data_IF_000007122510
#
_entry.id   IF_000007122510
#
_cell.length_a   1.000
_cell.length_b   1.000
_cell.length_c   1.000
_cell.angle_alpha   90.00
_cell.angle_beta   90.00
_cell.angle_gamma   90.00
#
_symmetry.space_group_name_H-M   'P 1'
#
loop_
_entity.id
_entity.type
_entity.pdbx_description
1 polymer ?
#
# COMPACT_ATOMS: atom_id res chain seq x y z
N UNK A 1 25.91 -28.02 3.37
CA UNK A 1 25.36 -26.28 3.48
C UNK A 1 24.56 -26.06 2.57
N UNK A 2 23.52 -25.43 3.28
CA UNK A 2 21.86 -25.14 2.62
C UNK A 2 22.71 -23.58 1.90
N UNK A 3 22.39 -23.64 0.24
CA UNK A 3 22.22 -22.07 0.28
C UNK A 3 21.30 -21.48 -0.17
N UNK A 4 21.03 -20.70 1.00
CA UNK A 4 20.08 -19.52 0.75
C UNK A 4 20.63 -18.87 0.35
N UNK A 5 19.54 -18.49 -1.16
CA UNK A 5 19.65 -17.58 -2.11
C UNK A 5 19.25 -16.27 -1.96
N UNK A 6 20.06 -15.28 -1.47
CA UNK A 6 19.44 -14.25 -1.53
C UNK A 6 18.79 -13.99 -2.44
N UNK A 7 17.31 -13.55 -2.50
CA UNK A 7 16.67 -12.73 -3.26
C UNK A 7 17.21 -11.58 -3.87
N UNK A 8 17.18 -11.38 -5.47
CA UNK A 8 17.48 -9.84 -5.67
C UNK A 8 16.09 -8.90 -4.99
N UNK A 9 16.68 -7.85 -5.17
CA UNK A 9 15.70 -6.21 -4.87
C UNK A 9 14.41 -6.83 -5.11
N UNK A 10 14.09 -6.74 -6.66
CA UNK A 10 13.35 -6.62 -7.62
C UNK A 10 12.50 -7.91 -7.16
N UNK A 11 12.95 -9.21 -7.20
CA UNK A 11 12.20 -10.44 -6.79
C UNK A 11 11.42 -10.25 -5.54
N UNK A 12 12.18 -9.20 -4.68
CA UNK A 12 11.17 -8.84 -3.19
C UNK A 12 10.18 -7.93 -3.26
N UNK A 13 10.32 -7.05 -3.81
CA UNK A 13 9.59 -5.91 -4.48
C UNK A 13 8.26 -6.58 -5.28
N UNK A 14 8.51 -7.39 -6.28
CA UNK A 14 7.78 -8.55 -7.15
C UNK A 14 6.75 -9.19 -6.22
N UNK A 15 7.23 -10.22 -5.44
CA UNK A 15 6.90 -10.86 -4.27
C UNK A 15 5.58 -9.98 -3.35
N UNK A 16 6.23 -8.84 -2.41
CA UNK A 16 5.38 -7.98 -1.94
C UNK A 16 4.02 -7.29 -2.84
N UNK A 17 4.02 -7.10 -4.14
CA UNK A 17 3.21 -6.04 -4.54
C UNK A 17 2.29 -7.49 -4.91
N UNK A 18 2.89 -8.75 -5.86
CA UNK A 18 2.32 -9.65 -5.58
C UNK A 18 1.05 -10.05 -4.74
N UNK A 19 1.59 -10.42 -3.41
CA UNK A 19 0.71 -10.78 -2.44
C UNK A 19 -0.08 -9.48 -2.36
N UNK A 20 -0.32 -8.08 -2.34
CA UNK A 20 -1.43 -7.47 -1.89
C UNK A 20 -2.37 -7.88 -3.15
N UNK A 21 -1.90 -7.65 -4.32
CA UNK A 21 -3.01 -8.18 -5.47
C UNK A 21 -3.66 -9.58 -5.40
N UNK A 22 -3.17 -10.60 -4.65
CA UNK A 22 -3.60 -11.79 -4.49
C UNK A 22 -4.62 -11.72 -3.15
N UNK A 23 -4.08 -10.54 -2.34
CA UNK A 23 -5.57 -10.51 -1.25
C UNK A 23 -6.13 -9.63 -1.45
N UNK A 24 -6.08 -9.17 -2.79
CA UNK A 24 -7.14 -8.55 -3.60
C UNK A 24 -8.69 -9.16 -4.46
N UNK A 25 -7.59 -10.61 -4.83
CA UNK A 25 -8.67 -10.85 -5.50
C UNK A 25 -9.52 -11.96 -4.60
N UNK A 26 -8.14 -12.21 -3.94
CA UNK A 26 -9.25 -12.92 -2.80
C UNK A 26 -10.31 -12.75 -1.71
N UNK A 27 -10.22 -11.26 -1.62
CA UNK A 27 -10.86 -10.56 -0.87
C UNK A 27 -12.41 -10.35 -1.85
N UNK A 28 -12.05 -9.96 -3.09
CA UNK A 28 -13.47 -9.72 -4.15
C UNK A 28 -13.83 -11.25 -4.51
N UNK A 29 -13.55 -12.05 -4.63
CA UNK A 29 -14.17 -13.53 -4.75
C UNK A 29 -15.19 -13.84 -3.15
N UNK A 30 -14.37 -13.57 -2.09
CA UNK A 30 -14.98 -13.99 -0.66
C UNK A 30 -16.42 -12.74 -1.12
N UNK A 31 -16.30 -11.66 -1.44
CA UNK A 31 -17.46 -10.90 -1.49
C UNK A 31 -18.53 -11.22 -2.79
N UNK A 32 -17.76 -11.55 -3.67
CA UNK A 32 -18.81 -12.73 -4.66
C UNK A 32 -19.54 -13.95 -4.09
N UNK A 33 -18.76 -14.68 -3.71
CA UNK A 33 -19.47 -15.66 -2.66
C UNK A 33 -20.26 -15.05 -1.75
N UNK A 34 -20.27 -14.22 -1.09
CA UNK A 34 -21.07 -13.53 0.05
C UNK A 34 -22.54 -13.44 -0.56
N UNK A 35 -22.34 -13.06 -1.85
CA UNK A 35 -23.43 -12.08 -2.26
C UNK A 35 -24.91 -13.12 -3.57
N UNK A 36 -23.97 -14.44 -3.61
CA UNK A 36 -24.48 -15.34 -4.40
C UNK A 36 -26.08 -15.89 -3.58
N UNK A 37 -26.10 -15.97 -2.77
CA UNK A 37 -27.22 -16.85 -2.28
C UNK A 37 -28.49 -15.49 -2.52
N UNK A 38 -28.14 -14.09 -2.53
CA UNK A 38 -29.21 -13.45 -2.67
C UNK A 38 -29.60 -13.28 -4.19
N UNK A 39 -28.64 -13.08 -4.67
CA UNK A 39 -28.73 -13.39 -6.39
C UNK A 39 -29.88 -14.55 -6.80
N UNK A 40 -29.60 -15.50 -5.88
CA UNK A 40 -30.60 -16.56 -6.20
C UNK A 40 -32.16 -16.97 -5.77
N UNK A 41 -32.09 -15.56 -4.67
CA UNK A 41 -33.80 -15.39 -4.21
C UNK A 41 -34.55 -15.34 -5.56
N UNK A 42 -35.98 -15.92 -5.18
CA UNK A 42 -36.95 -15.64 -5.84
C UNK A 42 -37.58 -14.34 -5.48
N UNK A 43 -38.00 -13.72 -6.77
CA UNK A 43 -38.22 -12.36 -6.83
C UNK A 43 -36.36 -11.22 -6.88
N UNK A 44 -35.26 -11.65 -6.91
CA UNK A 44 -33.83 -11.08 -7.10
C UNK A 44 -34.33 -10.32 -8.38
N UNK A 45 -33.79 -8.56 -8.67
CA UNK A 45 -33.70 -7.95 -9.81
C UNK A 45 -33.03 -8.72 -10.37
N UNK A 46 -33.76 -8.93 -11.66
CA UNK A 46 -32.48 -9.19 -13.41
C UNK A 46 -31.11 -7.91 -13.55
N UNK A 47 -31.68 -6.42 -13.78
CA UNK A 47 -30.74 -5.83 -13.47
C UNK A 47 -29.77 -6.49 -11.95
N UNK A 48 -30.02 -6.64 -11.06
CA UNK A 48 -29.19 -6.81 -9.90
C UNK A 48 -28.30 -8.66 -10.59
N UNK A 49 -28.71 -9.65 -10.72
CA UNK A 49 -28.24 -10.65 -11.29
C UNK A 49 -27.24 -9.88 -12.59
N UNK A 50 -27.47 -9.23 -13.79
CA UNK A 50 -26.26 -8.72 -14.47
C UNK A 50 -25.31 -7.95 -14.08
N UNK A 51 -25.49 -7.19 -13.24
CA UNK A 51 -24.79 -6.62 -12.59
C UNK A 51 -23.54 -7.60 -11.57
N UNK A 52 -24.35 -8.34 -10.56
CA UNK A 52 -23.31 -9.73 -10.09
C UNK A 52 -22.42 -10.55 -10.88
N UNK A 53 -23.04 -10.98 -12.84
CA UNK A 53 -22.57 -11.61 -13.56
C UNK A 53 -21.24 -10.58 -13.79
N UNK A 54 -21.24 -9.60 -14.50
CA UNK A 54 -20.30 -8.60 -14.71
C UNK A 54 -19.26 -8.36 -13.29
N UNK A 55 -19.52 -8.47 -12.25
CA UNK A 55 -18.70 -8.67 -11.16
C UNK A 55 -17.86 -10.19 -10.89
N UNK A 56 -18.10 -11.17 -11.69
CA UNK A 56 -17.92 -12.60 -11.50
C UNK A 56 -16.93 -12.40 -13.02
N UNK A 57 -17.38 -12.24 -13.75
CA UNK A 57 -16.68 -11.78 -15.49
C UNK A 57 -15.19 -10.83 -14.86
N UNK A 58 -15.53 -9.85 -14.08
CA UNK A 58 -13.69 -9.03 -13.98
C UNK A 58 -13.08 -9.58 -12.84
N UNK A 59 -13.40 -10.66 -11.79
CA UNK A 59 -12.91 -11.09 -10.99
C UNK A 59 -11.99 -11.92 -12.03
N UNK A 60 -12.67 -13.21 -12.91
CA UNK A 60 -12.21 -14.09 -13.94
C UNK A 60 -11.13 -13.18 -14.67
N UNK A 61 -11.34 -12.04 -15.23
CA UNK A 61 -10.40 -11.24 -16.31
C UNK A 61 -9.14 -10.92 -15.33
N UNK A 62 -9.39 -10.63 -13.93
CA UNK A 62 -8.47 -10.01 -13.17
C UNK A 62 -7.53 -11.16 -12.10
N UNK A 63 -8.02 -12.30 -12.44
CA UNK A 63 -7.16 -13.53 -11.91
C UNK A 63 -6.22 -13.96 -13.46
N UNK A 64 -6.85 -14.08 -14.43
CA UNK A 64 -5.90 -14.55 -15.64
C UNK A 64 -5.16 -13.27 -16.23
N UNK A 65 -4.92 -12.18 -15.62
CA UNK A 65 -3.58 -11.12 -16.12
C UNK A 65 -2.77 -11.42 -14.58
N UNK A 66 -3.70 -11.62 -13.54
CA UNK A 66 -2.64 -11.97 -12.18
C UNK A 66 -1.90 -12.99 -12.26
N UNK A 67 -2.33 -14.08 -12.93
CA UNK A 67 -1.70 -15.50 -13.91
C UNK A 67 -0.22 -15.46 -14.89
N UNK A 68 -0.42 -14.20 -15.37
CA UNK A 68 0.43 -13.69 -16.63
C UNK A 68 1.13 -12.93 -16.11
N UNK A 69 0.62 -11.84 -15.30
CA UNK A 69 2.09 -11.31 -14.52
C UNK A 69 3.41 -11.30 -14.18
N UNK A 70 4.25 -10.77 -14.49
CA UNK A 70 5.52 -11.13 -14.09
C UNK A 70 6.59 -10.03 -13.68
N UNK A 71 5.71 -9.12 -13.72
CA UNK A 71 6.69 -7.80 -12.89
C UNK A 71 5.50 -6.91 -12.23
N UNK A 72 5.85 -5.99 -11.07
CA UNK A 72 5.22 -5.35 -10.46
C UNK A 72 4.06 -4.25 -11.34
N UNK A 73 4.83 -3.91 -12.58
CA UNK A 73 4.16 -3.06 -13.59
C UNK A 73 2.74 -3.73 -14.18
N UNK A 74 3.22 -5.16 -14.71
CA UNK A 74 1.86 -5.82 -14.83
C UNK A 74 0.38 -5.88 -14.47
N UNK A 75 0.70 -5.38 -12.71
CA UNK A 75 -0.36 -5.55 -11.80
C UNK A 75 -0.99 -4.36 -11.96
N UNK A 76 -1.14 -3.21 -12.58
CA UNK A 76 -1.90 -2.37 -12.44
C UNK A 76 -3.06 -2.45 -13.36
N UNK A 77 -3.07 -3.16 -14.58
CA UNK A 77 -4.68 -3.61 -14.99
C UNK A 77 -5.61 -4.46 -14.13
N UNK A 78 -4.43 -5.45 -13.19
CA UNK A 78 -5.60 -6.36 -12.18
C UNK A 78 -6.05 -5.46 -11.17
N UNK A 79 -5.46 -4.06 -10.71
CA UNK A 79 -6.43 -3.59 -9.78
C UNK A 79 -7.35 -2.83 -10.60
N UNK A 80 -6.92 -2.23 -11.46
CA UNK A 80 -8.26 -1.39 -12.20
C UNK A 80 -9.64 -2.61 -12.78
N UNK A 81 -9.30 -3.87 -13.18
CA UNK A 81 -10.34 -4.98 -13.12
C UNK A 81 -11.01 -4.95 -12.13
N UNK A 82 -10.08 -5.28 -11.32
CA UNK A 82 -10.82 -5.39 -9.44
C UNK A 82 -11.91 -4.19 -9.34
N UNK A 83 -11.29 -3.06 -9.35
CA UNK A 83 -12.42 -1.55 -8.80
C UNK A 83 -13.49 -2.09 -9.80
N UNK A 84 -13.57 -2.45 -10.96
CA UNK A 84 -14.77 -2.20 -12.17
C UNK A 84 -15.41 -3.50 -11.29
N UNK A 85 -14.74 -4.42 -11.19
CA UNK A 85 -15.86 -6.09 -10.58
C UNK A 85 -16.15 -5.01 -9.22
N UNK A 86 -15.71 -4.58 -8.06
CA UNK A 86 -16.23 -3.55 -7.07
C UNK A 86 -17.25 -2.91 -7.19
N UNK A 87 -17.43 -1.99 -7.89
CA UNK A 87 -18.37 -1.36 -8.36
C UNK A 87 -19.73 -2.23 -8.93
N UNK A 88 -19.28 -3.28 -10.03
CA UNK A 88 -20.44 -3.86 -10.44
C UNK A 88 -20.80 -4.91 -8.77
N UNK A 89 -20.34 -5.15 -8.21
CA UNK A 89 -20.84 -5.79 -6.52
C UNK A 89 -21.69 -4.72 -5.96
N UNK A 90 -21.38 -3.32 -6.11
CA UNK A 90 -22.19 -2.62 -5.42
C UNK A 90 -22.99 -1.77 -6.24
N UNK A 91 -23.26 -2.15 -7.45
CA UNK A 91 -24.68 -1.99 -8.12
C UNK A 91 -25.35 -3.17 -7.93
N UNK A 92 -25.00 -4.40 -8.00
CA UNK A 92 -25.59 -5.51 -7.47
C UNK A 92 -26.51 -5.24 -6.27
N UNK A 93 -25.66 -5.51 -5.39
CA UNK A 93 -26.00 -5.06 -3.91
C UNK A 93 -27.49 -3.72 -3.78
N UNK A 94 -27.34 -3.04 -4.37
CA UNK A 94 -28.27 -1.47 -4.18
C UNK A 94 -29.24 -2.50 -4.73
N UNK A 95 -29.14 -3.11 -6.12
CA UNK A 95 -30.37 -3.17 -7.10
C UNK A 95 -31.01 -4.80 -6.55
N UNK A 96 -30.53 -5.79 -5.72
CA UNK A 96 -30.86 -6.70 -5.10
C UNK A 96 -32.06 -5.94 -3.84
N UNK A 97 -31.39 -4.99 -3.25
CA UNK A 97 -32.18 -3.96 -2.11
C UNK A 97 -32.89 -3.43 -2.73
N UNK A 98 -33.44 -3.16 -4.00
CA UNK A 98 -34.41 -2.25 -4.70
C UNK A 98 -33.98 -0.80 -4.64
N UNK A 99 -32.66 -0.26 -4.13
CA UNK A 99 -32.05 0.91 -4.60
C UNK A 99 -31.43 1.33 -5.20
N UNK A 100 -31.29 2.55 -6.04
CA UNK A 100 -31.05 3.09 -7.24
C UNK A 100 -29.19 2.35 -6.63
N UNK A 101 -28.26 2.13 -7.88
CA UNK A 101 -27.36 1.92 -8.42
C UNK A 101 -26.47 3.38 -7.65
N UNK A 102 -25.16 2.78 -7.23
CA UNK A 102 -24.34 3.95 -6.30
C UNK A 102 -23.86 5.14 -7.67
N UNK A 103 -23.48 6.38 -8.07
CA UNK A 103 -22.61 6.82 -8.33
C UNK A 103 -21.53 6.25 -9.04
N UNK A 104 -20.59 6.60 -9.99
CA UNK A 104 -19.54 6.11 -10.70
C UNK A 104 -18.35 7.06 -10.37
N UNK A 105 -18.29 7.25 -9.06
CA UNK A 105 -17.41 7.78 -8.23
C UNK A 105 -15.77 6.97 -8.21
N UNK A 106 -14.56 7.37 -8.35
CA UNK A 106 -13.11 6.93 -7.88
C UNK A 106 -13.70 6.07 -6.73
N UNK A 107 -12.71 4.70 -6.10
CA UNK A 107 -12.60 4.08 -5.07
C UNK A 107 -12.49 4.77 -3.79
N UNK A 108 -13.06 4.22 -2.53
CA UNK A 108 -12.49 4.97 -1.48
C UNK A 108 -10.75 4.89 -1.13
N UNK A 109 -10.31 6.13 -1.32
CA UNK A 109 -8.81 6.28 -0.99
C UNK A 109 -8.43 5.44 -0.16
N UNK A 110 -8.50 5.27 1.33
CA UNK A 110 -7.98 4.73 2.51
C UNK A 110 -8.05 3.54 2.28
N UNK A 111 -9.06 2.54 1.25
CA UNK A 111 -8.90 1.05 0.72
C UNK A 111 -10.26 0.80 -0.40
N UNK A 112 -8.98 1.08 -1.60
CA UNK A 112 -10.14 0.75 -2.36
C UNK A 112 -11.22 -0.23 -2.21
N UNK A 113 -10.90 -1.76 -1.90
CA UNK A 113 -12.10 -2.33 -1.37
C UNK A 113 -13.31 -2.02 -0.78
N UNK A 114 -12.87 -1.08 -0.17
CA UNK A 114 -14.26 -0.43 -0.03
C UNK A 114 -15.52 -0.25 -0.85
N UNK A 115 -15.40 -0.02 -2.26
CA UNK A 115 -15.94 0.20 -2.82
C UNK A 115 -15.72 1.60 -3.60
N UNK A 116 -17.13 2.09 -4.41
CA UNK A 116 -17.02 3.12 -4.38
C UNK A 116 -17.36 4.29 -3.25
N UNK A 117 -16.74 5.60 -3.73
CA UNK A 117 -16.74 6.85 -2.76
C UNK A 117 -18.02 7.02 -2.80
N UNK A 118 -18.78 7.45 -1.40
CA UNK A 118 -19.86 8.38 -1.53
C UNK A 118 -20.11 10.16 -1.32
N UNK A 119 -18.50 10.63 -1.20
CA UNK A 119 -18.42 11.97 -0.72
C UNK A 119 -16.74 12.22 -0.33
N UNK A 120 -15.91 13.24 -0.57
CA UNK A 120 -14.83 13.85 -0.23
C UNK A 120 -14.49 14.06 0.44
N UNK A 121 -13.81 14.07 1.57
CA UNK A 121 -13.68 14.47 2.91
C UNK A 121 -12.19 15.23 3.11
N UNK A 122 -11.59 16.15 4.13
CA UNK A 122 -10.71 16.68 3.86
C UNK A 122 -10.02 16.25 4.98
N UNK A 123 -8.51 15.00 4.26
CA UNK A 123 -7.53 14.46 4.83
C UNK A 123 -6.20 14.79 4.49
N UNK A 124 -4.66 14.65 5.77
CA UNK A 124 -3.83 14.92 5.54
C UNK A 124 -3.00 13.68 6.24
N UNK A 125 -2.19 12.91 5.13
CA UNK A 125 -1.49 12.09 6.35
C UNK A 125 -0.74 12.47 7.20
N UNK A 126 0.21 11.78 8.16
CA UNK A 126 0.65 12.60 9.32
C UNK A 126 2.18 13.33 8.96
N UNK A 127 2.49 14.43 8.73
CA UNK A 127 3.01 15.08 8.04
C UNK A 127 2.99 15.96 6.90
N UNK A 128 1.57 15.29 6.36
CA UNK A 128 1.23 16.28 4.90
C UNK A 128 0.20 17.52 4.90
N UNK A 129 0.00 17.46 3.50
CA UNK A 129 -0.97 18.69 3.36
C UNK A 129 -2.40 18.47 3.60
N UNK A 130 -2.80 19.11 4.21
CA UNK A 130 -4.97 18.70 4.10
C UNK A 130 -5.35 19.08 2.66
N UNK A 131 -5.98 18.07 2.14
CA UNK A 131 -6.75 18.02 0.88
C UNK A 131 -8.21 17.28 0.83
N UNK A 132 -8.70 16.85 -0.37
CA UNK A 132 -10.35 16.60 -0.36
C UNK A 132 -9.92 15.04 -1.23
N UNK A 133 -9.81 13.70 -0.04
CA UNK A 133 -9.59 12.45 -0.52
C UNK A 133 -11.58 11.88 -0.89
N UNK A 134 -11.27 11.28 -2.09
CA UNK A 134 -12.67 10.35 -2.21
C UNK A 134 -12.54 9.21 -1.12
N UNK A 135 -14.10 9.37 -0.54
CA UNK A 135 -14.11 8.12 1.02
C UNK A 135 -15.42 7.42 0.53
N UNK A 136 -15.16 6.04 0.76
CA UNK A 136 -16.63 5.37 1.38
C UNK A 136 -17.56 6.05 2.32
N UNK A 137 -18.58 5.82 2.67
CA UNK A 137 -19.50 6.50 3.95
C UNK A 137 -18.60 6.28 5.05
N UNK A 138 -18.69 4.87 5.63
CA UNK A 138 -17.56 4.64 6.80
C UNK A 138 -16.49 5.10 7.17
N UNK A 139 -15.37 5.51 6.41
CA UNK A 139 -13.95 6.37 6.13
C UNK A 139 -14.31 7.53 6.62
N UNK A 140 -15.03 7.91 5.72
CA UNK A 140 -15.52 9.61 5.73
C UNK A 140 -16.01 9.83 6.97
N UNK A 141 -17.05 8.84 7.72
CA UNK A 141 -17.46 9.29 8.94
C UNK A 141 -16.21 9.18 9.82
N UNK A 142 -15.47 8.31 9.53
CA UNK A 142 -14.01 7.80 10.82
C UNK A 142 -13.49 9.21 10.58
N UNK A 143 -12.86 10.21 9.51
CA UNK A 143 -12.18 11.17 9.23
C UNK A 143 -12.70 11.96 10.00
N UNK A 144 -14.05 12.61 9.87
CA UNK A 144 -15.11 13.63 10.46
C UNK A 144 -14.78 13.52 11.97
N UNK A 145 -14.69 12.47 12.85
CA UNK A 145 -14.89 12.60 13.78
C UNK A 145 -13.62 12.73 14.44
N UNK A 146 -12.77 12.34 13.83
CA UNK A 146 -10.28 12.37 14.03
C UNK A 146 -10.50 11.29 14.40
N UNK A 147 -10.95 10.51 13.49
CA UNK A 147 -10.31 9.08 13.56
C UNK A 147 -9.41 8.67 12.57
N UNK A 148 -8.58 7.52 13.29
CA UNK A 148 -8.08 6.88 11.52
C UNK A 148 -8.80 6.53 10.75
N UNK A 149 -8.80 6.63 9.33
CA UNK A 149 -9.28 5.73 8.48
C UNK A 149 -9.15 3.79 8.50
N UNK A 150 -9.65 3.52 8.09
CA UNK A 150 -9.72 1.77 8.15
C UNK A 150 -8.57 2.08 6.76
N UNK A 151 -7.68 2.14 6.97
CA UNK A 151 -6.11 2.35 5.69
C UNK A 151 -5.96 0.31 5.01
N UNK A 152 -5.86 0.67 3.92
CA UNK A 152 -5.23 -1.05 3.34
C UNK A 152 -3.33 -0.66 3.35
N UNK A 153 -3.33 -2.01 4.60
CA UNK A 153 -1.89 -2.41 4.89
C UNK A 153 -1.67 -3.30 3.71
N UNK A 154 -0.57 -2.62 3.67
CA UNK A 154 0.35 -3.78 2.41
C UNK A 154 1.63 -3.99 2.98
N UNK A 155 2.66 -4.78 2.86
CA UNK A 155 3.84 -5.52 3.46
C UNK A 155 4.63 -4.88 2.43
N UNK A 156 5.77 -4.55 3.82
CA UNK A 156 7.11 -3.64 2.76
C UNK A 156 8.23 -3.72 3.62
N UNK A 157 9.03 -4.89 3.53
CA UNK A 157 10.23 -5.62 4.17
C UNK A 157 9.79 -6.22 5.13
N UNK A 158 8.84 -7.09 5.62
CA UNK A 158 8.12 -7.81 6.39
C UNK A 158 7.34 -6.95 7.69
N UNK A 159 7.10 -5.52 7.18
CA UNK A 159 6.11 -4.43 8.02
C UNK A 159 5.18 -3.75 7.95
N UNK A 160 4.38 -4.31 7.67
CA UNK A 160 2.30 -3.44 7.71
C UNK A 160 2.33 -2.40 7.41
N UNK A 161 2.34 -1.64 6.25
CA UNK A 161 2.21 0.40 6.10
C UNK A 161 1.09 0.06 5.79
N UNK A 162 0.33 1.09 5.55
CA UNK A 162 -0.64 2.35 4.41
C UNK A 162 -0.15 1.85 3.37
N UNK A 163 -1.08 1.42 2.45
CA UNK A 163 -0.30 1.31 0.94
C UNK A 163 0.10 2.83 0.53
N UNK A 164 -0.87 3.46 0.60
CA UNK A 164 -0.31 5.06 0.12
C UNK A 164 0.56 5.92 1.34
N UNK A 165 1.64 5.28 1.68
CA UNK A 165 2.92 4.67 2.17
C UNK A 165 3.83 4.39 1.88
N UNK A 166 3.69 3.02 0.51
CA UNK A 166 4.10 1.88 0.19
C UNK A 166 5.38 2.67 -0.57
N UNK A 167 6.17 1.85 -0.67
CA UNK A 167 7.64 2.53 -1.71
C UNK A 167 6.60 2.88 -2.74
N UNK A 168 7.74 3.29 -3.94
CA UNK A 168 7.21 4.03 -5.46
C UNK A 168 7.30 2.51 -6.19
N UNK A 169 7.20 1.22 -5.81
CA UNK A 169 7.27 0.01 -6.93
C UNK A 169 5.80 -0.60 -6.75
N UNK A 170 5.14 -0.09 -5.25
CA UNK A 170 3.83 -0.55 -5.38
C UNK A 170 2.85 0.82 -6.37
N UNK A 171 3.14 1.43 -6.93
CA UNK A 171 2.44 2.28 -8.01
C UNK A 171 1.29 1.96 -8.79
N UNK A 172 2.11 1.09 -9.64
CA UNK A 172 1.57 0.52 -10.79
C UNK A 172 0.30 -0.53 -9.84
N UNK A 173 0.16 -0.68 -9.36
CA UNK A 173 -0.46 -2.02 -8.59
C UNK A 173 -1.52 -0.66 -7.67
N UNK A 174 -1.29 -0.21 -6.90
CA UNK A 174 -1.77 1.16 -6.08
C UNK A 174 -2.87 2.06 -7.19
N UNK A 175 -1.88 2.66 -8.03
CA UNK A 175 -2.44 3.46 -9.33
C UNK A 175 -3.73 3.03 -10.26
N UNK A 176 -3.30 1.71 -10.11
CA UNK A 176 -4.55 0.60 -11.08
C UNK A 176 -6.13 0.93 -10.74
N UNK A 177 -5.96 1.17 -9.32
CA UNK A 177 -7.38 1.62 -9.01
C UNK A 177 -8.29 2.49 -9.42
N UNK A 178 -7.29 3.63 -9.49
CA UNK A 178 -7.74 4.83 -10.12
C UNK A 178 -7.61 5.17 -11.60
N UNK A 179 -6.97 4.64 -12.30
CA UNK A 179 -7.08 4.28 -13.81
C UNK A 179 -7.94 5.11 -14.78
N UNK A 180 -9.62 5.22 -14.07
CA UNK A 180 -10.50 5.42 -14.86
C UNK A 180 -10.96 6.89 -14.73
N UNK A 181 -10.19 7.34 -13.73
CA UNK A 181 -10.41 8.65 -12.81
C UNK A 181 -9.66 9.81 -12.73
N UNK A 182 -8.76 9.42 -14.14
CA UNK A 182 -7.52 10.47 -14.31
C UNK A 182 -7.02 9.87 -13.81
N UNK A 183 -6.17 8.18 -14.05
CA UNK A 183 -5.03 7.73 -14.09
C UNK A 183 -4.20 7.38 -12.59
N UNK A 184 -2.97 7.12 -12.37
CA UNK A 184 -1.95 7.59 -11.39
C UNK A 184 -1.88 8.64 -11.22
N UNK A 185 -2.25 9.58 -12.19
CA UNK A 185 -2.57 11.17 -11.91
C UNK A 185 -3.49 11.35 -10.78
N UNK A 186 -4.47 10.56 -10.62
CA UNK A 186 -5.79 10.87 -9.56
C UNK A 186 -4.94 10.84 -7.90
N UNK A 187 -4.61 9.59 -7.89
CA UNK A 187 -3.34 8.99 -6.80
C UNK A 187 -2.48 9.45 -6.79
N UNK A 188 -1.11 10.48 -7.59
CA UNK A 188 -0.30 11.24 -7.68
C UNK A 188 -0.69 12.70 -7.02
N UNK A 189 -1.91 13.28 -7.59
CA UNK A 189 -2.75 14.52 -6.87
C UNK A 189 -3.25 14.30 -5.82
N UNK A 190 -4.14 12.99 -5.38
CA UNK A 190 -4.09 12.57 -4.19
C UNK A 190 -2.74 12.59 -3.14
N UNK A 191 -1.95 12.59 -3.68
CA UNK A 191 -0.46 12.25 -2.95
C UNK A 191 0.59 13.56 -3.14
N UNK A 192 0.16 14.67 -3.86
CA UNK A 192 0.91 15.78 -4.08
C UNK A 192 0.85 17.14 -3.01
N UNK A 193 2.00 17.27 -2.57
CA UNK A 193 2.47 18.16 -1.14
C UNK A 193 2.17 17.59 -0.15
N UNK A 194 2.49 16.05 -0.04
CA UNK A 194 3.33 15.55 1.13
C UNK A 194 4.49 14.78 1.00
N UNK A 195 5.31 14.68 2.15
CA UNK A 195 6.76 14.04 2.18
C UNK A 195 6.72 12.54 1.33
N UNK A 196 5.28 11.82 1.29
CA UNK A 196 4.73 10.95 0.95
C UNK A 196 4.55 10.70 -0.76
N UNK A 197 4.06 11.69 -1.23
CA UNK A 197 4.53 12.18 -2.81
C UNK A 197 5.90 12.09 -3.64
N UNK A 198 6.71 12.62 -2.46
CA UNK A 198 8.35 12.48 -2.85
C UNK A 198 8.70 11.37 -2.63
N UNK A 199 7.93 10.05 -2.31
CA UNK A 199 8.78 8.36 -2.49
C UNK A 199 8.01 8.55 -3.38
N UNK A 200 6.99 9.39 -4.11
CA UNK A 200 6.17 8.89 -5.38
C UNK A 200 6.56 9.56 -6.80
N UNK A 201 7.68 10.67 -6.46
CA UNK A 201 7.94 11.67 -7.49
C UNK A 201 9.07 12.73 -7.23
N UNK A 202 10.31 12.03 -6.42
CA UNK A 202 11.55 12.03 -6.11
C UNK A 202 12.41 10.46 -6.12
N UNK A 203 13.46 10.59 -7.15
CA UNK A 203 14.06 8.92 -7.44
C UNK A 203 14.49 8.68 -6.13
N UNK A 204 15.33 7.63 -6.35
CA UNK A 204 15.74 6.64 -5.45
C UNK A 204 16.85 7.21 -4.74
N UNK A 205 17.38 8.51 -4.78
CA UNK A 205 18.42 9.55 -4.59
C UNK A 205 17.72 9.91 -3.10
N UNK A 206 16.75 10.41 -2.78
CA UNK A 206 16.46 11.39 -1.70
C UNK A 206 16.15 10.33 -0.22
N UNK A 207 15.82 8.67 -0.82
CA UNK A 207 15.60 7.64 0.48
C UNK A 207 16.89 7.49 0.76
N UNK A 208 17.90 7.32 -0.07
CA UNK A 208 19.67 6.89 0.34
C UNK A 208 19.81 7.60 1.45
N UNK A 209 19.98 8.68 1.34
CA UNK A 209 20.47 10.22 1.70
C UNK A 209 19.90 10.36 3.66
N UNK A 210 18.38 9.63 3.51
CA UNK A 210 18.24 9.83 4.98
C UNK A 210 18.41 8.06 5.80
N UNK A 211 19.32 6.92 5.08
CA UNK A 211 19.78 6.04 5.85
C UNK A 211 21.10 5.86 5.60
N UNK A 212 21.64 6.62 5.14
CA UNK A 212 23.26 6.39 4.66
C UNK A 212 24.23 7.49 5.65
N UNK A 213 24.29 7.41 6.87
CA UNK A 213 24.80 8.30 7.61
C UNK A 213 26.46 8.39 7.45
N UNK A 214 26.60 9.80 6.56
CA UNK A 214 27.67 9.85 6.31
C UNK A 214 27.77 11.50 6.94
N UNK A 215 28.25 11.79 7.98
CA UNK A 215 27.99 13.01 8.57
C UNK A 215 28.54 14.45 7.89
N UNK A 216 28.17 15.26 6.95
CA UNK A 216 28.63 15.72 6.18
C UNK A 216 27.86 17.24 6.45
N UNK A 217 28.36 18.01 7.57
CA UNK A 217 28.24 19.26 7.86
C UNK A 217 27.54 20.63 6.69
N UNK A 218 26.29 21.00 6.59
CA UNK A 218 25.85 21.85 5.55
C UNK A 218 26.52 23.40 5.23
N UNK A 219 28.02 23.42 5.50
CA UNK A 219 28.46 24.90 5.28
C UNK A 219 28.79 25.25 4.51
N UNK A 220 28.10 27.00 4.35
CA UNK A 220 28.96 27.91 3.01
C UNK A 220 29.43 27.67 1.61
N UNK A 221 28.28 27.48 0.62
CA UNK A 221 28.46 27.96 -0.56
C UNK A 221 28.77 29.17 -0.53
N UNK A 222 29.96 30.06 -0.69
CA UNK A 222 30.18 30.91 -0.98
C UNK A 222 31.76 31.19 -1.59
N UNK A 223 31.91 32.26 -2.74
CA UNK A 223 32.83 32.56 -3.74
C UNK A 223 34.22 31.64 -4.18
N UNK A 224 34.44 30.98 -4.63
CA UNK A 224 36.22 30.55 -5.03
C UNK A 224 36.84 32.13 -5.82
N UNK A 225 37.42 32.87 -4.97
CA UNK A 225 38.23 33.54 -5.16
C UNK A 225 39.68 33.13 -4.96
N UNK A 226 41.10 33.67 -6.07
CA UNK A 226 42.38 32.69 -6.42
C UNK A 226 43.24 33.22 -5.15
N UNK A 227 43.88 32.78 -4.39
CA UNK A 227 45.14 33.62 -3.95
C UNK A 227 45.80 32.42 -2.74
N UNK A 228 47.16 32.15 -2.29
CA UNK A 228 48.00 32.65 -1.61
C UNK A 228 48.53 31.15 -1.16
N UNK A 229 49.49 30.41 -1.61
CA UNK A 229 50.57 30.03 -0.33
C UNK A 229 51.23 30.09 0.56
N UNK A 230 50.84 29.14 2.11
CA UNK A 230 52.52 29.41 2.58
C UNK A 230 52.30 28.00 3.73
N UNK A 231 53.25 27.63 4.23
CA UNK A 231 53.88 26.54 4.54
C UNK A 231 53.80 27.12 6.09
N UNK A 232 53.65 25.87 7.00
CA UNK A 232 54.69 25.82 8.63
C UNK A 232 54.21 24.64 9.12
N UNK A 233 55.13 23.62 9.82
CA UNK A 233 54.42 22.57 10.24
C UNK A 233 54.64 22.62 11.52
N UNK A 234 54.15 21.42 12.39
CA UNK A 234 54.12 21.35 13.71
C UNK A 234 53.43 20.27 14.43
N UNK A 235 54.66 19.52 15.12
CA UNK A 235 54.00 17.84 15.74
C UNK A 235 53.74 18.04 17.41
N UNK A 236 53.16 16.75 17.83
CA UNK A 236 52.93 16.30 19.00
C UNK A 236 51.89 15.50 18.97
N UNK A 237 52.05 13.86 19.02
CA UNK A 237 51.99 13.45 19.97
C UNK A 237 50.80 13.47 21.14
N UNK A 238 50.95 11.98 21.29
CA UNK A 238 49.92 11.54 23.00
C UNK A 238 48.61 11.26 23.18
N UNK A 239 48.54 9.81 23.37
CA UNK A 239 47.36 9.20 23.98
C UNK A 239 47.00 8.32 23.84
N UNK A 240 47.26 7.09 24.86
CA UNK A 240 46.75 5.70 24.55
C UNK A 240 45.83 5.56 25.75
N UNK A 241 45.02 4.87 25.69
CA UNK A 241 43.59 4.27 26.72
C UNK A 241 42.89 3.96 25.90
N UNK A 242 42.69 2.11 25.91
CA UNK A 242 42.05 0.69 26.96
C UNK A 242 40.87 1.60 28.02
N UNK A 243 39.94 0.29 27.59
CA UNK A 243 39.69 -1.16 27.24
C UNK A 243 38.43 -0.84 27.83
N UNK A 244 37.68 -2.42 27.41
CA UNK A 244 36.60 -2.80 28.15
C UNK A 244 35.74 -3.61 27.40
N UNK A 245 36.22 -5.05 27.26
CA UNK A 245 35.29 -6.11 26.89
C UNK A 245 34.59 -6.63 28.90
N UNK A 246 33.38 -7.19 28.12
CA UNK A 246 32.15 -7.98 28.76
C UNK A 246 31.13 -8.45 27.69
N UNK A 247 30.82 -9.14 27.62
CA UNK A 247 30.72 -10.29 28.00
C UNK A 247 29.47 -11.03 29.05
N UNK A 248 28.61 -12.03 28.28
CA UNK A 248 27.41 -12.64 29.50
C UNK A 248 26.00 -12.13 28.88
N UNK A 249 25.17 -12.81 28.14
CA UNK A 249 24.48 -14.17 28.43
C UNK A 249 23.07 -13.55 29.28
N UNK A 250 22.03 -13.76 28.89
CA UNK A 250 21.08 -15.52 29.09
C UNK A 250 19.98 -15.25 27.83
N UNK A 251 20.39 -16.32 27.12
CA UNK A 251 18.92 -16.98 26.67
C UNK A 251 18.21 -17.83 27.33
N UNK A 252 16.73 -17.47 28.10
CA UNK A 252 16.39 -18.41 28.14
C UNK A 252 15.29 -19.27 27.64
N UNK A 253 15.16 -20.27 27.55
CA UNK A 253 14.24 -21.67 26.75
C UNK A 253 13.25 -21.71 27.94
N UNK A 254 12.01 -21.99 27.02
CA UNK A 254 11.09 -22.67 27.83
C UNK A 254 9.62 -23.00 27.46
N UNK A 255 8.30 -23.23 26.81
CA UNK A 255 7.36 -22.80 26.80
C UNK A 255 6.31 -23.23 25.93
N UNK A 256 7.03 -24.21 25.37
CA UNK A 256 5.71 -25.21 24.02
C UNK A 256 4.97 -25.99 25.15
N UNK A 257 3.28 -25.56 24.92
CA UNK A 257 1.89 -25.86 25.28
C UNK A 257 0.92 -26.07 24.78
N UNK A 258 1.11 -27.63 23.99
CA UNK A 258 0.31 -28.37 23.21
C UNK A 258 -0.98 -28.49 24.10
N UNK A 259 -2.33 -27.97 23.86
CA UNK A 259 -3.46 -28.80 24.56
C UNK A 259 -4.28 -29.11 23.12
N UNK A 260 -4.41 -30.31 22.38
CA UNK A 260 -5.42 -30.90 21.71
C UNK A 260 -6.20 -31.32 22.47
N UNK A 261 -7.52 -31.01 21.55
CA UNK A 261 -8.65 -31.79 21.64
C UNK A 261 -9.26 -32.69 22.92
N UNK A 262 -10.70 -32.67 22.93
CA UNK A 262 -11.40 -33.95 23.70
C UNK A 262 -12.87 -33.36 24.24
N UNK A 263 -13.69 -33.60 23.35
CA UNK A 263 -15.40 -32.98 24.81
C UNK A 263 -16.56 -33.55 23.70
N UNK A 264 -17.12 -34.33 22.77
CA UNK A 264 -18.59 -35.15 22.68
C UNK A 264 -19.46 -35.05 23.36
N UNK A 265 -20.60 -33.85 23.65
CA UNK A 265 -21.52 -34.33 23.52
C UNK A 265 -23.00 -33.37 23.54
#
# INVERSE_FOLDING_TARGET
MGFFGFKTRREREWEEVRASAQDDLVALGDDIRALDVDVQMPGASDEGKQRYEQAVEAYQRASQIFDRARRAEDLAPVSATLEEGRYAMACAKALLEGRPPPERRPPCFFDPRHGPSTEDVQWAPPGGTSRPVPACAADALRVKEGFAPHGRQVLVGGRSTDYWNAPGYYRPWAGGYFSGFGGGGLLSTLLMGSALGAGIGLGEEVIGDLFDGDDRDPGDAAYAGDGGSVDDGGYGDGGYGDGGYGDGGDFDDGGFGSDLGGGDW
#
